data_IF_970639696996
#
_entry.id   IF_970639696996
#
_cell.length_a   1.000
_cell.length_b   1.000
_cell.length_c   1.000
_cell.angle_alpha   90.00
_cell.angle_beta   90.00
_cell.angle_gamma   90.00
#
_symmetry.space_group_name_H-M   'P 1'
#
loop_
_entity.id
_entity.type
_entity.pdbx_description
1 polymer ?
#
# COMPACT_ATOMS: atom_id res chain seq x y z
N UNK A 1 13.15 15.43 20.85
CA UNK A 1 14.08 15.94 21.80
C UNK A 1 15.28 16.58 20.86
N UNK A 2 15.49 16.16 20.75
CA UNK A 2 17.59 16.36 19.90
C UNK A 2 16.75 17.94 18.95
N UNK A 3 15.84 17.63 17.55
CA UNK A 3 15.62 18.78 16.78
C UNK A 3 15.26 19.62 17.56
N UNK A 4 14.33 19.90 18.86
CA UNK A 4 14.01 21.32 19.29
C UNK A 4 15.16 21.63 20.29
N UNK A 5 16.26 21.17 20.59
CA UNK A 5 17.27 21.36 21.29
C UNK A 5 18.59 22.00 20.79
N UNK A 6 18.11 21.59 19.40
CA UNK A 6 18.80 22.38 18.52
C UNK A 6 18.37 23.54 17.57
N UNK A 7 16.89 24.20 18.12
CA UNK A 7 16.47 25.18 17.39
C UNK A 7 15.49 24.96 15.95
N UNK A 8 15.87 23.38 15.61
CA UNK A 8 15.56 23.54 14.12
C UNK A 8 14.03 22.86 13.90
N UNK A 9 13.46 23.15 14.80
CA UNK A 9 11.64 22.34 14.60
C UNK A 9 11.21 23.57 13.66
N UNK A 10 11.35 24.73 13.46
CA UNK A 10 11.01 25.50 12.27
C UNK A 10 11.20 25.03 10.63
N UNK A 11 12.21 24.38 10.81
CA UNK A 11 12.30 23.59 9.19
C UNK A 11 13.12 22.25 9.15
N UNK A 12 12.26 21.72 10.05
CA UNK A 12 12.00 19.84 10.16
C UNK A 12 10.92 19.11 10.09
N UNK A 13 10.95 18.51 9.33
CA UNK A 13 9.84 17.46 9.33
C UNK A 13 10.62 16.04 9.70
N UNK A 14 9.75 15.03 10.56
CA UNK A 14 10.12 13.86 10.88
C UNK A 14 8.90 12.50 10.24
N UNK A 15 9.37 11.76 9.51
CA UNK A 15 8.31 10.90 8.92
C UNK A 15 8.71 9.81 9.54
N UNK A 16 7.76 8.57 10.08
CA UNK A 16 7.82 7.59 10.31
C UNK A 16 6.71 6.66 10.06
N UNK A 17 7.63 5.61 8.97
CA UNK A 17 6.56 4.65 8.16
C UNK A 17 7.38 3.24 8.70
N UNK A 18 6.57 2.18 8.34
CA UNK A 18 7.28 1.16 7.18
C UNK A 18 7.06 0.62 5.90
N UNK A 19 8.03 0.42 5.39
CA UNK A 19 7.85 -0.54 4.03
C UNK A 19 6.49 -1.33 3.90
N UNK A 20 6.36 -2.31 4.36
CA UNK A 20 5.44 -3.01 4.56
C UNK A 20 5.24 -3.74 5.91
N UNK A 21 3.96 -4.43 5.95
CA UNK A 21 3.51 -5.07 6.71
C UNK A 21 4.58 -6.03 7.96
N UNK A 22 4.79 -6.84 8.82
CA UNK A 22 5.42 -7.76 9.45
C UNK A 22 5.29 -9.14 8.74
N UNK A 23 6.65 -9.98 8.47
CA UNK A 23 6.51 -11.10 7.89
C UNK A 23 5.68 -12.27 8.33
N UNK A 24 5.06 -12.78 7.90
CA UNK A 24 3.93 -13.74 8.28
C UNK A 24 4.91 -14.41 9.39
N UNK A 25 3.78 -15.42 10.04
CA UNK A 25 3.93 -16.16 11.23
C UNK A 25 3.95 -17.40 10.60
N UNK A 26 4.71 -18.16 9.86
CA UNK A 26 4.68 -19.56 8.86
C UNK A 26 5.18 -20.71 10.21
N UNK A 27 3.85 -21.42 9.40
CA UNK A 27 3.83 -22.65 10.85
C UNK A 27 4.96 -23.56 9.92
N UNK A 28 5.33 -24.93 11.42
CA UNK A 28 5.39 -24.84 12.57
C UNK A 28 7.08 -24.62 13.16
N UNK A 29 8.05 -24.17 12.23
CA UNK A 29 9.51 -24.30 11.90
C UNK A 29 10.35 -23.01 12.59
N UNK A 30 9.60 -22.08 11.97
CA UNK A 30 9.94 -20.89 11.81
C UNK A 30 9.34 -19.33 12.92
N UNK A 31 9.97 -19.42 13.98
CA UNK A 31 8.92 -18.80 15.19
C UNK A 31 9.87 -17.17 14.76
N UNK A 32 9.20 -16.07 14.25
CA UNK A 32 9.90 -15.00 13.71
C UNK A 32 9.31 -14.53 15.67
N UNK A 33 10.16 -14.44 16.11
CA UNK A 33 9.91 -13.85 18.07
C UNK A 33 8.96 -12.21 17.53
N UNK A 34 9.24 -11.79 16.58
CA UNK A 34 8.67 -10.22 16.62
C UNK A 34 8.07 -9.98 15.59
N UNK A 35 7.16 -8.89 15.57
CA UNK A 35 6.23 -8.69 14.64
C UNK A 35 4.85 -9.78 14.32
N UNK A 36 3.85 -8.67 14.31
CA UNK A 36 2.52 -9.75 14.43
C UNK A 36 1.44 -8.30 13.43
N UNK A 37 0.46 -8.53 12.66
CA UNK A 37 0.00 -7.61 11.87
C UNK A 37 -1.20 -8.05 12.39
N UNK A 38 -1.36 -8.72 13.47
CA UNK A 38 -3.10 -9.16 14.32
C UNK A 38 -3.42 -7.47 14.81
N UNK A 39 -4.90 -7.51 14.70
CA UNK A 39 -5.35 -8.19 13.84
C UNK A 39 -5.86 -8.47 12.20
N UNK A 40 -4.86 -7.56 11.81
CA UNK A 40 -5.03 -7.66 10.11
C UNK A 40 -4.42 -8.88 9.38
N UNK A 41 -5.19 -9.15 8.77
CA UNK A 41 -4.92 -10.40 7.71
C UNK A 41 -3.69 -10.31 6.83
N UNK A 42 -2.77 -11.08 7.33
CA UNK A 42 -1.45 -11.93 6.42
C UNK A 42 -0.63 -10.64 6.83
N UNK A 43 0.38 -10.70 5.95
CA UNK A 43 1.30 -9.86 6.21
C UNK A 43 2.58 -9.40 5.00
N UNK A 44 3.58 -9.07 4.76
CA UNK A 44 4.94 -8.91 4.24
C UNK A 44 4.45 -9.99 2.63
N UNK A 45 4.90 -9.38 1.82
CA UNK A 45 4.69 -10.19 0.12
C UNK A 45 2.86 -10.25 0.20
N UNK A 46 2.11 -9.59 0.76
CA UNK A 46 0.34 -9.59 0.01
C UNK A 46 -0.36 -8.22 0.04
N UNK A 47 -1.37 -8.34 -0.73
CA UNK A 47 -1.90 -7.25 -0.88
C UNK A 47 -3.38 -7.49 0.65
N UNK A 48 -3.00 -7.99 1.41
CA UNK A 48 -4.16 -8.03 2.10
C UNK A 48 -3.73 -6.90 3.16
N UNK A 49 -4.35 -6.32 4.21
CA UNK A 49 -4.57 -5.39 5.15
C UNK A 49 -2.86 -5.59 5.85
N UNK A 50 -2.40 -6.39 6.53
CA UNK A 50 -1.55 -6.72 7.33
C UNK A 50 -0.20 -6.75 6.16
N UNK A 51 -0.40 -7.33 5.16
CA UNK A 51 1.12 -6.78 4.49
C UNK A 51 1.17 -5.22 4.04
N UNK A 52 -0.27 -4.12 3.69
CA UNK A 52 0.20 -2.88 3.33
C UNK A 52 -0.13 -2.08 4.09
N UNK A 53 -0.88 -1.90 5.37
CA UNK A 53 -1.58 -1.01 6.37
C UNK A 53 -0.51 -0.99 7.07
N UNK A 54 0.48 -0.23 7.27
CA UNK A 54 2.02 -0.23 8.19
C UNK A 54 1.22 1.63 8.76
N UNK A 55 1.94 1.47 10.27
CA UNK A 55 2.45 3.13 10.56
C UNK A 55 2.30 3.82 9.53
N UNK A 56 1.99 5.01 9.70
CA UNK A 56 2.32 6.16 9.20
C UNK A 56 2.04 7.59 10.50
N UNK A 57 3.15 8.32 10.85
CA UNK A 57 3.17 9.34 11.40
C UNK A 57 4.02 10.48 11.30
N UNK A 58 3.28 11.58 11.03
CA UNK A 58 4.51 12.38 10.46
C UNK A 58 4.07 13.85 11.22
N UNK A 59 5.45 14.51 11.27
CA UNK A 59 5.62 15.77 12.65
C UNK A 59 6.20 17.01 11.61
N UNK A 60 5.93 18.11 12.18
CA UNK A 60 6.86 19.21 11.71
C UNK A 60 5.85 20.77 11.53
N UNK A 61 6.51 21.59 10.86
CA UNK A 61 5.84 22.90 11.26
C UNK A 61 4.67 23.09 10.32
N UNK A 62 3.40 23.52 10.86
CA UNK A 62 2.45 23.84 9.99
C UNK A 62 1.39 22.03 10.40
N UNK A 63 1.83 21.55 11.17
CA UNK A 63 1.42 20.33 10.91
C UNK A 63 0.76 20.17 13.00
N UNK A 64 -0.31 20.22 12.80
CA UNK A 64 -1.13 20.26 14.39
C UNK A 64 -0.97 18.75 15.35
N UNK A 65 -0.64 18.90 16.14
CA UNK A 65 -0.15 17.39 16.90
C UNK A 65 -1.69 16.66 17.20
N UNK A 66 -1.64 15.45 17.35
CA UNK A 66 -2.65 14.74 17.93
C UNK A 66 -4.04 14.38 17.21
N UNK A 67 -3.93 14.98 15.48
CA UNK A 67 -4.93 14.32 14.79
C UNK A 67 -4.51 12.84 14.27
N UNK A 68 -5.67 12.29 13.74
CA UNK A 68 -5.60 11.05 13.16
C UNK A 68 -6.31 11.45 12.00
N UNK A 69 -5.76 11.40 10.77
CA UNK A 69 -6.36 11.56 9.23
C UNK A 69 -6.63 9.95 9.21
N UNK A 70 -7.99 10.04 8.54
CA UNK A 70 -8.58 9.01 7.47
C UNK A 70 -8.47 8.89 6.40
N UNK A 71 -7.77 9.26 5.33
CA UNK A 71 -7.54 9.28 3.71
C UNK A 71 -6.89 8.83 3.87
N UNK A 72 -6.54 7.57 3.19
CA UNK A 72 -5.72 6.26 2.46
C UNK A 72 -4.91 7.25 1.93
N UNK A 73 -3.53 6.67 2.47
CA UNK A 73 -2.07 7.06 1.73
C UNK A 73 -1.09 6.10 1.05
N UNK A 74 -0.41 6.77 0.23
CA UNK A 74 0.31 5.15 -0.35
C UNK A 74 2.08 6.06 -0.22
N UNK A 75 3.24 5.18 -0.43
CA UNK A 75 4.30 5.32 -0.29
C UNK A 75 4.88 6.77 -1.34
N UNK A 76 3.75 6.58 -2.83
CA UNK A 76 3.88 6.88 -3.78
C UNK A 76 3.36 8.69 -3.67
N UNK A 77 2.84 9.08 -2.47
CA UNK A 77 2.35 10.07 -2.07
C UNK A 77 3.44 10.99 -1.95
N UNK A 78 4.53 10.25 -1.23
CA UNK A 78 5.48 11.10 -0.41
C UNK A 78 6.43 11.52 -0.97
N UNK A 79 7.12 11.45 -2.71
CA UNK A 79 7.65 12.17 -3.15
C UNK A 79 6.91 13.99 -3.84
N UNK A 80 5.32 13.77 -4.14
CA UNK A 80 4.59 14.91 -4.10
C UNK A 80 5.11 15.62 -3.05
N UNK A 81 4.13 15.12 -1.67
CA UNK A 81 4.48 15.93 -0.58
C UNK A 81 5.74 16.72 -0.29
N UNK A 82 6.70 15.62 -0.41
CA UNK A 82 8.04 16.31 0.07
C UNK A 82 8.51 18.07 -0.56
N UNK A 83 8.55 17.34 -1.98
CA UNK A 83 8.37 18.46 -2.88
C UNK A 83 7.64 19.55 -2.42
N UNK A 84 6.16 19.27 -2.74
CA UNK A 84 5.51 20.85 -2.03
C UNK A 84 5.61 21.30 -0.79
N UNK A 85 5.73 20.47 0.18
CA UNK A 85 6.48 21.07 1.59
C UNK A 85 7.73 22.10 1.46
N UNK A 86 8.84 21.20 0.52
CA UNK A 86 10.13 22.21 0.63
C UNK A 86 10.01 23.24 -0.32
N UNK A 87 8.58 23.48 -1.20
CA UNK A 87 8.61 24.25 -2.11
C UNK A 87 8.48 24.37 -3.46
N UNK A 88 9.26 23.36 -4.17
CA UNK A 88 9.74 22.90 -5.36
C UNK A 88 8.78 23.40 -6.42
N UNK A 89 8.90 23.93 -7.12
CA UNK A 89 8.67 25.07 -8.60
C UNK A 89 8.80 24.23 -9.42
N UNK A 90 9.57 23.36 -10.19
CA UNK A 90 9.34 22.78 -10.93
C UNK A 90 8.59 21.63 -11.42
N UNK A 91 7.95 21.61 -12.67
CA UNK A 91 6.83 20.24 -12.62
C UNK A 91 7.31 19.30 -12.27
N UNK A 92 6.72 18.30 -11.69
CA UNK A 92 7.10 16.76 -11.47
C UNK A 92 6.43 16.31 -12.56
N UNK A 93 7.19 14.63 -13.10
CA UNK A 93 6.45 14.20 -13.66
C UNK A 93 5.00 13.56 -14.16
N UNK A 94 4.56 13.96 -15.53
CA UNK A 94 2.94 13.87 -15.61
C UNK A 94 2.10 12.49 -15.11
N UNK A 95 3.32 11.34 -15.26
CA UNK A 95 3.23 9.94 -14.73
C UNK A 95 3.18 9.35 -13.06
N UNK A 96 3.00 10.81 -12.54
CA UNK A 96 3.32 10.22 -10.57
C UNK A 96 1.72 9.54 -10.34
N UNK A 97 2.06 8.19 -10.01
CA UNK A 97 1.12 7.71 -9.33
C UNK A 97 0.30 8.20 -7.89
N UNK A 98 1.45 9.06 -7.25
CA UNK A 98 1.09 9.83 -6.27
C UNK A 98 0.39 10.98 -5.99
N UNK A 99 0.19 11.61 -4.93
CA UNK A 99 -0.86 12.71 -4.75
C UNK A 99 0.13 13.70 -3.65
N UNK A 100 0.21 14.81 -3.88
CA UNK A 100 0.56 15.45 -2.36
C UNK A 100 -0.35 15.34 -1.14
N UNK A 101 0.12 15.52 0.23
CA UNK A 101 -0.76 15.33 1.10
C UNK A 101 -0.49 16.51 2.10
N UNK A 102 0.19 17.09 1.38
CA UNK A 102 0.41 18.47 2.25
C UNK A 102 -1.30 19.59 2.81
N UNK A 103 -2.64 19.35 1.52
CA UNK A 103 -3.59 20.00 2.35
C UNK A 103 -3.97 19.51 3.48
N UNK A 104 -4.03 18.01 3.28
CA UNK A 104 -4.30 17.17 4.41
C UNK A 104 -3.40 17.63 5.60
N UNK A 105 -2.24 17.01 5.68
CA UNK A 105 -1.53 17.63 6.84
C UNK A 105 -1.45 19.06 7.37
N UNK A 106 -2.09 19.92 6.58
CA UNK A 106 -2.12 21.63 7.49
C UNK A 106 -3.62 21.86 7.35
N UNK A 107 -4.43 20.96 7.11
CA UNK A 107 -6.31 21.41 7.54
C UNK A 107 -6.87 20.40 8.35
N UNK A 108 -5.60 19.76 9.61
CA UNK A 108 -6.31 19.05 10.88
C UNK A 108 -6.83 17.33 10.57
N UNK A 109 -6.01 17.16 9.20
CA UNK A 109 -6.47 15.84 8.37
C UNK A 109 -7.27 15.56 7.78
N UNK A 110 -8.03 16.67 7.05
CA UNK A 110 -9.21 16.75 6.13
C UNK A 110 -8.37 17.02 5.10
N UNK A 111 -8.74 16.49 4.12
CA UNK A 111 -8.82 16.51 2.27
C UNK A 111 -8.75 14.85 1.90
N UNK A 112 -8.53 15.28 0.78
CA UNK A 112 -7.98 13.89 -0.21
C UNK A 112 -6.82 14.35 -1.06
N UNK A 113 -6.70 13.03 -1.34
CA UNK A 113 -5.26 13.26 -2.08
C UNK A 113 -5.79 13.14 -3.53
N UNK A 114 -5.12 14.19 -4.50
CA UNK A 114 -5.72 13.74 -5.71
C UNK A 114 -4.31 12.85 -6.19
N UNK A 115 -4.31 11.46 -7.33
CA UNK A 115 -3.90 10.65 -7.86
C UNK A 115 -4.40 10.80 -9.61
N UNK A 116 -3.67 10.27 -10.10
CA UNK A 116 -4.21 9.79 -11.77
C UNK A 116 -5.08 8.71 -11.62
N UNK A 117 -4.87 7.74 -10.39
CA UNK A 117 -5.93 6.22 -10.39
C UNK A 117 -6.73 6.87 -9.60
N UNK A 118 -8.22 6.49 -9.75
CA UNK A 118 -9.26 6.55 -8.95
C UNK A 118 -8.82 5.82 -7.78
N UNK A 119 -8.52 5.01 -7.42
CA UNK A 119 -7.69 4.41 -6.04
C UNK A 119 -6.55 3.68 -5.90
N UNK A 120 -6.04 3.26 -4.67
CA UNK A 120 -4.84 2.40 -4.53
C UNK A 120 -5.01 1.33 -4.87
N UNK A 121 -3.86 1.00 -5.91
CA UNK A 121 -3.59 -0.07 -6.67
C UNK A 121 -2.11 -0.60 -5.80
N UNK A 122 -2.55 -1.82 -6.06
CA UNK A 122 -1.22 -3.07 -5.39
C UNK A 122 -1.21 -3.58 -6.20
N UNK A 123 0.05 -4.16 -7.28
CA UNK A 123 0.00 -5.42 -7.99
C UNK A 123 1.54 -6.32 -7.57
N UNK A 124 1.25 -7.81 -7.10
CA UNK A 124 2.26 -8.58 -6.91
C UNK A 124 2.02 -9.61 -7.64
N UNK A 125 2.83 -9.81 -8.94
CA UNK A 125 2.28 -11.22 -10.12
C UNK A 125 2.95 -11.36 -10.04
N UNK A 126 3.41 -12.14 -9.08
CA UNK A 126 3.94 -13.51 -8.29
C UNK A 126 3.98 -14.39 -7.48
N UNK A 127 3.76 -15.55 -7.03
CA UNK A 127 3.74 -16.50 -6.36
C UNK A 127 4.91 -16.23 -5.23
N UNK A 128 4.29 -16.53 -3.98
CA UNK A 128 5.47 -16.65 -2.61
C UNK A 128 5.58 -17.78 -1.72
N UNK A 129 6.18 -18.87 -2.27
CA UNK A 129 6.24 -19.93 -1.11
C UNK A 129 6.81 -19.98 0.10
N UNK A 130 7.39 -18.73 0.59
CA UNK A 130 7.40 -18.34 2.12
C UNK A 130 6.23 -18.05 2.42
N UNK A 131 5.53 -17.04 2.22
CA UNK A 131 3.78 -16.16 2.41
C UNK A 131 2.80 -17.12 1.82
N UNK A 132 3.19 -17.84 1.00
CA UNK A 132 2.21 -18.99 0.88
C UNK A 132 0.79 -18.02 0.15
N UNK A 133 1.52 -16.64 -0.81
CA UNK A 133 0.48 -16.01 -1.43
C UNK A 133 0.20 -16.46 -2.77
N UNK A 134 -0.27 -16.27 -3.20
CA UNK A 134 -0.51 -16.41 -4.86
C UNK A 134 -0.23 -15.14 -5.26
N UNK A 135 -0.09 -15.28 -7.17
CA UNK A 135 -0.14 -13.82 -7.58
C UNK A 135 -1.66 -12.91 -7.64
N UNK A 136 -1.55 -12.12 -7.58
CA UNK A 136 -2.44 -10.92 -7.17
C UNK A 136 -2.93 -9.26 -7.55
N UNK A 137 -3.53 -8.91 -7.51
CA UNK A 137 -4.04 -7.25 -7.51
C UNK A 137 -4.71 -7.01 -6.83
N UNK A 138 -4.67 -5.65 -6.29
CA UNK A 138 -5.61 -4.94 -4.95
C UNK A 138 -5.81 -3.96 -5.61
N UNK A 139 -7.52 -3.40 -5.71
CA UNK A 139 -7.22 -1.84 -5.90
C UNK A 139 -8.61 -1.73 -3.87
N UNK A 140 -8.46 -0.25 -3.66
CA UNK A 140 -9.18 0.35 -3.33
C UNK A 140 -9.63 1.19 -3.53
N UNK A 141 -10.47 1.74 -3.38
CA UNK A 141 -11.91 2.59 -3.65
C UNK A 141 -12.73 3.26 -2.38
N UNK A 142 -12.09 4.18 -1.91
CA UNK A 142 -13.18 4.73 -0.71
C UNK A 142 -12.91 3.57 0.53
N UNK A 143 -14.41 2.96 0.66
CA UNK A 143 -14.09 1.84 2.22
C UNK A 143 -14.28 0.79 1.24
N UNK A 144 -13.55 0.48 0.30
CA UNK A 144 -14.25 -0.68 -0.19
C UNK A 144 -12.39 -1.64 -0.78
N UNK A 145 -12.34 -1.97 -1.10
CA UNK A 145 -11.70 -3.11 -1.50
C UNK A 145 -11.19 -4.46 -2.09
N UNK A 146 -10.73 -4.68 -3.52
CA UNK A 146 -11.02 -5.65 -3.85
C UNK A 146 -9.68 -6.50 -4.49
N UNK A 147 -9.74 -7.40 -4.36
CA UNK A 147 -8.12 -8.29 -4.63
C UNK A 147 -8.59 -9.35 -5.60
N UNK A 148 -7.75 -9.31 -6.61
CA UNK A 148 -8.37 -10.31 -7.75
C UNK A 148 -6.88 -11.05 -8.26
N UNK A 149 -7.47 -12.32 -8.09
CA UNK A 149 -5.96 -13.50 -8.05
C UNK A 149 -5.80 -13.79 -9.50
N UNK A 150 -4.73 -14.03 -10.00
CA UNK A 150 -4.25 -14.19 -11.54
C UNK A 150 -4.10 -15.66 -11.85
N UNK A 151 -4.72 -16.49 -10.87
CA UNK A 151 -4.09 -17.76 -10.92
C UNK A 151 -5.37 -18.65 -11.67
N UNK A 152 -6.72 -18.33 -11.04
CA UNK A 152 -7.93 -18.58 -11.33
C UNK A 152 -9.13 -17.54 -11.71
N UNK A 153 -8.68 -16.04 -11.60
CA UNK A 153 -9.83 -15.66 -11.49
C UNK A 153 -10.64 -15.02 -10.53
N UNK A 154 -10.67 -15.31 -9.45
CA UNK A 154 -10.92 -15.44 -7.96
C UNK A 154 -10.85 -14.29 -7.50
N UNK A 155 -12.11 -13.47 -7.24
CA UNK A 155 -12.38 -12.18 -6.78
C UNK A 155 -12.87 -12.07 -5.08
N UNK A 156 -12.21 -11.14 -4.27
CA UNK A 156 -12.75 -11.21 -3.04
C UNK A 156 -12.63 -9.86 -2.82
N UNK A 157 -13.90 -9.02 -1.94
CA UNK A 157 -13.91 -7.87 -1.72
C UNK A 157 -14.56 -7.96 -0.94
N UNK A 158 -13.62 -6.33 0.17
CA UNK A 158 -14.41 -6.49 2.19
C UNK A 158 -14.53 -4.90 1.91
N UNK A 159 -15.23 -4.56 3.03
CA UNK A 159 -15.70 -3.38 3.50
C UNK A 159 -14.65 -3.10 4.37
N UNK A 160 -13.13 -1.77 4.32
CA UNK A 160 -12.51 -2.03 5.29
C UNK A 160 -12.91 -0.88 6.49
N UNK A 161 -14.10 0.16 6.39
CA UNK A 161 -14.38 0.45 7.42
C UNK A 161 -15.07 -0.23 8.43
N UNK A 162 -15.85 -1.45 7.62
CA UNK A 162 -16.30 -2.24 8.84
C UNK A 162 -15.89 -3.79 9.27
N UNK A 163 -14.85 -3.93 8.46
CA UNK A 163 -14.18 -5.13 8.45
C UNK A 163 -12.25 -5.28 7.71
N UNK A 164 -11.61 -4.16 8.95
CA UNK A 164 -10.38 -3.91 8.31
C UNK A 164 -9.84 -5.51 8.57
N UNK A 165 -9.89 -6.35 9.40
CA UNK A 165 -9.64 -7.39 8.94
C UNK A 165 -9.91 -8.50 8.14
N UNK A 166 -10.73 -8.01 6.72
CA UNK A 166 -10.94 -8.55 5.95
C UNK A 166 -11.38 -10.29 6.29
N UNK A 167 -12.47 -10.27 6.95
CA UNK A 167 -13.41 -11.32 6.99
C UNK A 167 -14.34 -11.95 6.46
N UNK A 168 -15.23 -10.96 5.82
CA UNK A 168 -16.78 -11.23 5.42
C UNK A 168 -15.94 -10.57 3.81
N UNK A 169 -16.39 -11.75 2.79
CA UNK A 169 -16.19 -11.75 1.26
C UNK A 169 -17.20 -11.29 1.19
N UNK A 170 -17.97 -10.32 0.43
CA UNK A 170 -18.93 -9.21 0.42
C UNK A 170 -19.33 -9.27 -1.26
N UNK A 171 -18.58 -10.36 -2.12
CA UNK A 171 -18.55 -10.54 -3.70
C UNK A 171 -20.40 -10.85 -4.31
N UNK A 172 -20.53 -11.65 -3.34
CA UNK A 172 -22.25 -11.95 -3.38
C UNK A 172 -23.34 -11.14 -3.14
N UNK A 173 -22.81 -9.96 -2.33
CA UNK A 173 -23.62 -9.22 -1.52
C UNK A 173 -23.37 -7.53 -2.19
N UNK A 174 -22.59 -8.11 -2.89
CA UNK A 174 -22.38 -6.25 -3.49
C UNK A 174 -21.88 -6.26 -5.06
N UNK A 175 -22.44 -6.80 -5.83
CA UNK A 175 -22.12 -6.98 -7.35
C UNK A 175 -21.65 -5.54 -7.65
N UNK A 176 -22.23 -4.36 -7.69
CA UNK A 176 -21.70 -3.18 -8.33
C UNK A 176 -20.83 -2.77 -7.65
N UNK A 177 -20.51 -2.78 -6.70
CA UNK A 177 -19.20 -2.33 -6.04
C UNK A 177 -17.88 -3.13 -6.78
N UNK A 178 -18.33 -4.57 -6.51
CA UNK A 178 -17.21 -5.46 -7.46
C UNK A 178 -17.16 -4.99 -8.48
N UNK A 179 -17.87 -5.07 -9.75
CA UNK A 179 -17.92 -4.89 -10.75
C UNK A 179 -17.08 -3.27 -10.75
N UNK A 180 -17.82 -2.33 -10.74
CA UNK A 180 -16.91 -1.21 -10.04
C UNK A 180 -15.34 -1.19 -10.18
N UNK A 181 -15.00 -1.72 -9.08
CA UNK A 181 -14.13 -1.99 -9.21
C UNK A 181 -12.75 -2.58 -9.24
N UNK A 182 -13.37 -3.74 -10.17
CA UNK A 182 -13.00 -5.02 -11.08
C UNK A 182 -12.61 -3.97 -11.95
N UNK A 183 -13.46 -3.58 -12.85
CA UNK A 183 -13.00 -2.40 -14.19
C UNK A 183 -11.93 -1.74 -13.89
N UNK A 184 -11.95 -0.92 -12.94
CA UNK A 184 -10.86 -0.01 -12.27
C UNK A 184 -9.66 -0.61 -12.29
N UNK A 185 -9.35 -1.42 -11.67
CA UNK A 185 -8.13 -2.15 -11.61
C UNK A 185 -8.04 -3.17 -12.93
N UNK A 186 -9.08 -3.16 -13.72
CA UNK A 186 -8.07 -4.26 -14.89
C UNK A 186 -7.97 -2.87 -16.11
N UNK A 187 -8.43 -1.36 -15.98
CA UNK A 187 -8.25 -0.87 -16.74
C UNK A 187 -6.52 -0.15 -16.60
N UNK A 188 -6.37 -0.02 -15.49
CA UNK A 188 -5.15 0.26 -14.66
C UNK A 188 -4.02 -0.64 -15.46
N UNK A 189 -4.20 -1.58 -14.54
CA UNK A 189 -3.40 -2.62 -15.29
C UNK A 189 -3.36 -2.81 -16.35
N UNK A 190 -3.71 -2.20 -17.75
CA UNK A 190 -3.63 -2.65 -18.92
C UNK A 190 -3.07 -1.28 -19.52
N UNK A 191 -3.68 0.06 -19.23
CA UNK A 191 -3.02 1.57 -19.44
C UNK A 191 -1.32 1.29 -18.59
N UNK A 192 -1.01 0.82 -17.57
CA UNK A 192 0.70 0.85 -17.29
C UNK A 192 1.31 -0.37 -17.68
N UNK A 193 0.53 -1.42 -18.71
CA UNK A 193 0.95 -2.77 -18.91
C UNK A 193 1.92 -3.67 -17.77
N UNK A 194 0.75 -3.43 -16.84
CA UNK A 194 1.34 -4.63 -15.72
C UNK A 194 1.91 -5.68 -15.84
N UNK A 195 3.32 -6.25 -15.44
CA UNK A 195 3.67 -7.50 -15.63
C UNK A 195 2.91 -8.36 -15.49
N UNK A 196 2.10 -9.91 -16.76
CA UNK A 196 1.21 -10.30 -16.36
C UNK A 196 2.04 -11.86 -15.33
N UNK A 197 1.00 -12.38 -14.68
CA UNK A 197 1.82 -13.62 -13.33
C UNK A 197 2.06 -14.61 -14.80
N UNK A 198 3.48 -15.50 -14.43
CA UNK A 198 3.67 -16.64 -15.20
C UNK A 198 4.11 -17.33 -13.80
N UNK A 199 3.56 -18.58 -13.72
CA UNK A 199 3.65 -19.98 -12.83
C UNK A 199 5.28 -19.84 -12.45
N UNK A 200 5.32 -19.42 -11.25
CA UNK A 200 6.73 -19.10 -10.47
C UNK A 200 7.70 -20.10 -10.77
N UNK A 201 8.86 -20.26 -11.04
CA UNK A 201 10.11 -20.76 -10.75
C UNK A 201 10.32 -20.75 -9.28
N UNK A 202 9.82 -21.72 -8.09
CA UNK A 202 10.16 -21.71 -6.98
C UNK A 202 11.63 -21.08 -6.72
N UNK A 203 11.75 -19.99 -6.10
CA UNK A 203 13.67 -19.58 -5.74
C UNK A 203 14.45 -20.97 -5.44
N UNK A 204 13.96 -21.81 -5.00
CA UNK A 204 14.94 -22.88 -4.63
C UNK A 204 15.33 -23.79 -6.30
N UNK A 205 14.84 -23.15 -7.54
CA UNK A 205 15.37 -23.96 -8.86
C UNK A 205 15.64 -23.53 -9.99
N UNK A 206 16.00 -22.05 -9.32
CA UNK A 206 16.44 -21.51 -10.62
C UNK A 206 17.30 -19.60 -10.52
N UNK A 207 17.15 -19.47 -9.22
CA UNK A 207 17.44 -18.36 -9.33
C UNK A 207 18.54 -18.05 -8.92
N UNK A 208 19.83 -18.49 -8.38
CA UNK A 208 20.73 -17.85 -7.83
C UNK A 208 21.13 -17.31 -9.07
N UNK A 209 21.55 -18.65 -10.20
CA UNK A 209 22.38 -18.16 -11.63
C UNK A 209 21.43 -17.06 -12.33
N UNK A 210 20.18 -16.87 -12.21
CA UNK A 210 19.68 -15.54 -12.47
C UNK A 210 19.65 -14.36 -11.91
N UNK A 211 19.62 -14.41 -10.38
CA UNK A 211 19.90 -13.00 -9.78
C UNK A 211 21.53 -12.62 -10.07
N UNK A 212 22.09 -13.74 -10.41
CA UNK A 212 23.81 -13.40 -10.76
C UNK A 212 23.99 -12.88 -11.95
N UNK A 213 22.74 -13.19 -12.97
CA UNK A 213 23.55 -12.72 -14.18
C UNK A 213 23.14 -11.42 -14.43
N UNK A 214 22.08 -10.70 -13.13
CA UNK A 214 21.89 -9.02 -13.13
C UNK A 214 23.40 -8.37 -13.15
N UNK A 215 24.54 -8.84 -13.94
CA UNK A 215 25.45 -7.72 -13.88
C UNK A 215 25.91 -7.29 -15.20
#
# INVERSE_FOLDING_TARGET
>A
DRVKALGLEGNTYIIYTSDNGAVPVMPPKRFYKVGSNFPLSRGKWDAMEGGIRVPFIIAGPKIKAGIEAKTPITFSDLLPTITDIAGYKLPLQDDLDGGSLKNILTKDGIGKVTRISEGLIFHVPYENGIALNRAHSAIIIDDFKLIKFHDNNEVMLFNLKTDFEEQVNLVNSQPQKLQLLENTLDAYLHKVKAPKWKPGISWKQGTVEKINSFH
#
